data_IF_858762759052
#
_entry.id   IF_858762759052
#
_cell.length_a   1.000
_cell.length_b   1.000
_cell.length_c   1.000
_cell.angle_alpha   90.00
_cell.angle_beta   90.00
_cell.angle_gamma   90.00
#
_symmetry.space_group_name_H-M   'P 1'
#
loop_
_entity.id
_entity.type
_entity.pdbx_description
1 polymer ?
#
# COMPACT_ATOMS: atom_id res chain seq x y z
N UNK A 1 -5.08 -1.66 -39.25
CA UNK A 1 -5.69 -0.84 -38.10
C UNK A 1 -4.72 -0.87 -36.56
N UNK A 2 -4.62 0.46 -36.32
CA UNK A 2 -4.32 0.46 -34.51
C UNK A 2 -5.39 0.49 -33.61
N UNK A 3 -5.33 -0.71 -32.90
CA UNK A 3 -5.81 -1.40 -32.07
C UNK A 3 -5.62 0.16 -30.64
N UNK A 4 -6.78 0.34 -30.46
CA UNK A 4 -6.83 1.87 -29.46
C UNK A 4 -7.67 1.36 -28.56
N UNK A 5 -6.44 0.99 -27.16
CA UNK A 5 -6.82 0.30 -25.87
C UNK A 5 -8.03 1.85 -25.23
N UNK A 6 -7.46 2.74 -25.74
CA UNK A 6 -8.63 3.94 -25.00
C UNK A 6 -10.61 3.35 -25.36
N UNK A 7 -10.30 3.09 -26.27
CA UNK A 7 -12.00 2.28 -27.20
C UNK A 7 -12.57 1.58 -26.05
N UNK A 8 -11.88 0.64 -25.52
CA UNK A 8 -12.10 -0.50 -24.51
C UNK A 8 -12.39 0.07 -23.21
N UNK A 9 -11.91 0.81 -22.79
CA UNK A 9 -11.31 1.18 -21.28
C UNK A 9 -11.65 2.60 -20.78
N UNK A 10 -11.48 3.37 -21.74
CA UNK A 10 -11.88 4.98 -21.22
C UNK A 10 -12.83 5.64 -21.92
N UNK A 11 -13.95 5.95 -21.23
CA UNK A 11 -14.77 6.88 -21.05
C UNK A 11 -15.87 6.83 -22.21
N UNK A 12 -16.75 7.46 -22.56
CA UNK A 12 -17.51 7.38 -22.88
C UNK A 12 -17.01 7.54 -24.28
N UNK A 13 -18.07 7.36 -26.02
CA UNK A 13 -17.87 7.73 -26.86
C UNK A 13 -17.84 8.56 -27.43
N UNK A 14 -17.50 9.39 -28.45
CA UNK A 14 -18.27 11.07 -28.79
C UNK A 14 -19.04 10.87 -29.14
N UNK A 15 -19.99 10.12 -29.69
CA UNK A 15 -22.04 10.41 -29.68
C UNK A 15 -22.48 10.54 -27.73
N UNK A 16 -22.09 9.66 -27.44
CA UNK A 16 -22.13 9.91 -26.00
C UNK A 16 -22.08 11.17 -25.02
N UNK A 17 -20.72 11.51 -25.42
CA UNK A 17 -19.97 12.93 -24.92
C UNK A 17 -20.92 13.77 -25.17
N UNK A 18 -21.30 13.74 -26.09
CA UNK A 18 -21.85 15.42 -26.65
C UNK A 18 -23.57 15.27 -25.96
N UNK A 19 -23.83 14.04 -26.14
CA UNK A 19 -25.16 14.01 -25.25
C UNK A 19 -25.18 14.03 -23.79
N UNK A 20 -24.46 13.89 -23.17
CA UNK A 20 -23.63 14.07 -21.77
C UNK A 20 -23.43 16.03 -21.60
N UNK A 21 -22.60 16.29 -22.30
CA UNK A 21 -22.73 17.72 -22.87
C UNK A 21 -24.15 18.39 -22.76
N UNK A 22 -25.00 17.87 -23.74
CA UNK A 22 -26.35 19.12 -24.05
C UNK A 22 -27.27 18.33 -22.29
N UNK A 23 -26.80 17.36 -22.03
CA UNK A 23 -27.39 17.13 -20.71
C UNK A 23 -27.40 18.42 -19.25
N UNK A 24 -25.94 18.60 -19.73
CA UNK A 24 -24.94 19.31 -18.70
C UNK A 24 -25.65 20.78 -18.94
N UNK A 25 -25.90 20.87 -20.13
CA UNK A 25 -26.02 22.70 -20.85
C UNK A 25 -24.63 23.06 -20.77
N UNK A 26 -23.67 22.89 -21.34
CA UNK A 26 -22.30 22.66 -21.53
C UNK A 26 -22.14 23.11 -23.43
N UNK A 27 -21.09 23.89 -23.77
CA UNK A 27 -21.06 23.54 -25.53
C UNK A 27 -20.04 22.82 -25.78
N UNK A 28 -18.85 22.23 -24.89
CA UNK A 28 -17.49 21.24 -24.84
C UNK A 28 -16.66 21.02 -23.65
N UNK A 29 -16.17 19.99 -23.79
CA UNK A 29 -15.59 19.54 -22.60
C UNK A 29 -14.45 20.75 -22.04
N UNK A 30 -14.20 21.72 -22.91
CA UNK A 30 -13.24 22.95 -22.97
C UNK A 30 -13.78 23.58 -21.50
N UNK A 31 -15.62 24.50 -22.09
CA UNK A 31 -16.54 25.19 -21.60
C UNK A 31 -16.64 24.30 -20.06
N UNK A 32 -16.50 22.68 -19.97
CA UNK A 32 -16.98 22.60 -18.77
C UNK A 32 -15.77 22.77 -17.62
N UNK A 33 -14.98 22.47 -18.16
CA UNK A 33 -13.32 22.51 -17.39
C UNK A 33 -13.46 24.38 -16.81
N UNK A 34 -13.75 25.08 -18.02
CA UNK A 34 -13.71 26.64 -17.61
C UNK A 34 -14.54 26.80 -16.33
N UNK A 35 -15.65 26.49 -16.30
CA UNK A 35 -16.76 26.85 -15.58
C UNK A 35 -16.64 25.72 -14.03
N UNK A 36 -15.26 24.77 -13.91
CA UNK A 36 -15.29 24.00 -12.63
C UNK A 36 -14.19 23.59 -12.14
N UNK A 37 -12.84 24.06 -13.14
CA UNK A 37 -11.78 24.16 -12.57
C UNK A 37 -11.59 25.38 -12.36
N UNK A 38 -10.75 26.39 -11.58
CA UNK A 38 -9.89 27.41 -10.95
C UNK A 38 -8.81 27.81 -12.21
N UNK A 39 -8.99 28.95 -12.44
CA UNK A 39 -7.49 29.02 -13.72
C UNK A 39 -6.61 28.85 -13.05
N UNK A 40 -6.08 28.77 -11.79
CA UNK A 40 -4.65 29.36 -10.67
C UNK A 40 -4.47 27.87 -11.01
N UNK A 41 -5.25 26.73 -11.09
CA UNK A 41 -4.64 25.34 -10.78
C UNK A 41 -4.72 24.29 -12.09
N UNK A 42 -5.29 25.45 -13.15
CA UNK A 42 -5.68 24.05 -14.65
C UNK A 42 -3.91 24.32 -15.07
N UNK A 43 -3.91 22.87 -15.85
CA UNK A 43 -2.56 23.02 -16.81
C UNK A 43 -2.62 23.95 -17.74
N UNK A 44 -1.87 24.68 -18.54
CA UNK A 44 -1.61 25.77 -19.64
C UNK A 44 -1.15 25.17 -20.82
N UNK A 45 -0.86 24.04 -20.72
CA UNK A 45 -0.15 23.06 -22.10
C UNK A 45 -0.78 21.67 -21.48
N UNK A 46 -0.68 20.93 -22.56
CA UNK A 46 -1.09 19.28 -22.62
C UNK A 46 0.40 18.58 -22.13
N UNK A 47 0.29 17.22 -21.61
CA UNK A 47 1.51 16.71 -20.47
C UNK A 47 2.50 16.60 -21.37
N UNK A 48 3.71 16.38 -21.25
CA UNK A 48 4.55 16.41 -22.07
C UNK A 48 5.15 14.82 -22.04
N UNK A 49 3.87 13.73 -22.17
CA UNK A 49 4.03 12.42 -22.30
C UNK A 49 3.79 11.47 -23.49
N UNK A 50 4.56 10.71 -24.34
CA UNK A 50 4.65 10.14 -25.71
C UNK A 50 3.21 10.09 -25.88
N UNK A 51 3.39 9.64 -27.44
CA UNK A 51 1.87 9.03 -28.04
C UNK A 51 1.08 7.57 -27.22
N UNK A 52 -0.13 7.02 -27.83
CA UNK A 52 -0.55 5.85 -27.11
C UNK A 52 0.26 5.10 -28.09
N UNK A 53 0.87 3.74 -27.33
CA UNK A 53 0.80 3.03 -28.59
C UNK A 53 0.32 1.62 -28.46
N UNK A 54 0.01 0.45 -29.15
CA UNK A 54 -0.58 -0.68 -29.06
C UNK A 54 -0.22 -1.42 -28.08
N UNK A 55 -1.12 -2.06 -27.32
CA UNK A 55 -0.79 -3.53 -26.35
C UNK A 55 0.32 -4.40 -26.85
N UNK A 56 0.60 -4.22 -27.97
CA UNK A 56 1.63 -5.59 -28.48
C UNK A 56 3.03 -5.05 -28.49
N UNK A 57 3.11 -2.86 -28.86
CA UNK A 57 4.24 -2.59 -28.92
C UNK A 57 4.79 -2.16 -27.32
N UNK A 58 3.72 -2.19 -26.81
CA UNK A 58 3.89 -1.66 -24.90
C UNK A 58 4.29 -3.63 -24.16
N UNK A 59 3.96 -4.32 -24.48
CA UNK A 59 4.42 -5.68 -23.84
C UNK A 59 6.19 -5.99 -24.64
N UNK A 60 5.76 -5.47 -25.83
CA UNK A 60 7.67 -5.33 -26.23
C UNK A 60 8.48 -4.67 -25.37
N UNK A 61 8.43 -3.13 -25.45
CA UNK A 61 8.65 -1.99 -24.32
C UNK A 61 8.90 -3.08 -23.30
N UNK A 62 8.19 -3.28 -22.28
CA UNK A 62 8.03 -3.85 -20.98
C UNK A 62 9.55 -5.28 -20.88
N UNK A 63 9.32 -5.84 -22.01
CA UNK A 63 9.86 -7.00 -22.17
C UNK A 63 11.52 -6.43 -22.30
N UNK A 64 11.79 -5.54 -23.39
CA UNK A 64 12.74 -4.45 -23.37
C UNK A 64 13.61 -3.93 -21.89
N UNK A 65 12.63 -3.71 -21.23
CA UNK A 65 13.02 -3.00 -19.64
C UNK A 65 13.23 -4.02 -18.65
N UNK A 66 12.82 -5.15 -18.82
CA UNK A 66 13.09 -6.06 -17.59
C UNK A 66 13.93 -6.68 -18.13
N UNK A 67 14.41 -6.83 -19.69
CA UNK A 67 16.13 -7.08 -20.03
C UNK A 67 17.49 -6.46 -19.22
N UNK A 68 16.78 -5.46 -18.92
CA UNK A 68 18.02 -4.48 -18.28
C UNK A 68 18.15 -4.70 -16.73
N UNK A 69 17.26 -5.31 -16.34
CA UNK A 69 17.25 -6.09 -14.56
C UNK A 69 18.63 -7.06 -14.71
N UNK A 70 19.27 -7.00 -13.78
CA UNK A 70 20.14 -7.80 -13.38
C UNK A 70 20.07 -8.69 -12.11
N UNK A 71 19.89 -10.22 -12.47
CA UNK A 71 19.99 -11.01 -11.13
C UNK A 71 21.55 -10.75 -10.20
N UNK A 72 21.73 -9.86 -9.52
CA UNK A 72 23.13 -9.82 -8.56
C UNK A 72 22.60 -10.65 -7.65
N UNK A 73 23.58 -11.52 -6.40
CA UNK A 73 23.80 -12.25 -5.16
C UNK A 73 23.83 -11.11 -4.28
N UNK A 74 22.73 -10.97 -3.75
CA UNK A 74 22.78 -9.22 -2.60
C UNK A 74 23.07 -9.87 -1.28
N UNK A 75 23.88 -9.01 -0.55
CA UNK A 75 24.87 -9.50 0.84
C UNK A 75 24.20 -8.73 2.06
N UNK A 76 23.25 -7.11 1.20
CA UNK A 76 22.59 -6.20 2.20
C UNK A 76 22.06 -6.69 3.38
N UNK A 77 21.52 -8.10 3.75
CA UNK A 77 20.80 -7.99 4.97
C UNK A 77 19.97 -7.48 5.99
N UNK A 78 20.35 -7.28 6.56
CA UNK A 78 19.13 -6.11 7.61
C UNK A 78 17.80 -6.96 8.30
N UNK A 79 17.64 -8.17 7.98
CA UNK A 79 16.48 -8.87 8.01
C UNK A 79 15.50 -9.27 6.98
N UNK A 80 16.29 -8.86 5.50
CA UNK A 80 15.48 -8.96 4.09
C UNK A 80 16.29 -10.31 3.44
N UNK A 81 15.75 -11.44 3.27
CA UNK A 81 16.26 -12.75 2.41
C UNK A 81 15.50 -12.83 1.17
N UNK A 82 15.95 -13.53 0.80
CA UNK A 82 15.33 -14.28 -0.86
C UNK A 82 14.54 -15.45 -0.30
N UNK A 83 12.98 -15.67 -0.96
CA UNK A 83 12.42 -16.55 -0.61
C UNK A 83 11.92 -17.59 -1.53
N UNK A 84 11.24 -18.37 -1.76
CA UNK A 84 11.19 -19.20 -2.92
C UNK A 84 9.17 -19.33 -2.43
N UNK A 85 8.79 -18.88 -3.93
CA UNK A 85 7.12 -19.01 -3.74
C UNK A 85 7.40 -20.63 -4.74
N UNK A 86 6.07 -21.32 -3.82
CA UNK A 86 5.90 -22.80 -4.39
C UNK A 86 5.08 -22.59 -5.73
N UNK A 87 4.81 -23.24 -6.89
CA UNK A 87 4.70 -23.06 -7.93
C UNK A 87 2.87 -23.49 -7.65
N UNK A 88 2.93 -24.59 -6.78
CA UNK A 88 1.09 -24.30 -6.76
C UNK A 88 0.37 -23.42 -5.49
N UNK A 89 1.40 -22.33 -5.32
CA UNK A 89 0.89 -21.38 -4.85
C UNK A 89 0.76 -19.74 -5.93
N UNK A 90 1.77 -19.79 -5.88
CA UNK A 90 1.34 -19.27 -7.43
C UNK A 90 0.04 -19.01 -8.22
N UNK A 91 0.58 -20.24 -8.70
CA UNK A 91 -0.70 -20.80 -10.11
C UNK A 91 -2.06 -20.82 -8.82
N UNK A 92 -2.10 -21.21 -7.81
CA UNK A 92 -3.74 -21.14 -6.97
C UNK A 92 -4.14 -19.94 -6.37
N UNK A 93 -3.25 -19.37 -5.71
CA UNK A 93 -3.34 -18.08 -5.17
C UNK A 93 -2.94 -17.03 -5.88
N UNK A 94 -1.76 -16.70 -6.11
CA UNK A 94 -1.49 -15.46 -6.91
C UNK A 94 -1.60 -14.77 -8.26
N UNK A 95 -2.08 -16.32 -9.10
CA UNK A 95 -2.64 -15.89 -10.60
C UNK A 95 -4.44 -15.97 -10.27
N UNK A 96 -4.83 -16.51 -9.35
CA UNK A 96 -6.39 -16.85 -9.49
C UNK A 96 -6.77 -15.59 -9.06
N UNK A 97 -7.76 -15.15 -9.92
CA UNK A 97 -8.76 -13.80 -9.47
C UNK A 97 -9.63 -14.22 -8.63
N UNK A 98 -10.02 -15.39 -8.20
CA UNK A 98 -11.09 -15.42 -6.89
C UNK A 98 -10.16 -15.05 -5.85
N UNK A 99 -8.94 -15.11 -5.77
CA UNK A 99 -7.91 -14.40 -4.46
C UNK A 99 -7.81 -13.33 -4.57
N UNK A 100 -6.69 -12.98 -5.70
CA UNK A 100 -6.59 -11.35 -6.05
C UNK A 100 -7.66 -10.31 -6.09
N UNK A 101 -7.39 -9.27 -5.81
CA UNK A 101 -9.18 -8.69 -6.25
C UNK A 101 -8.48 -7.21 -6.92
N UNK A 102 -8.38 -6.41 -7.53
CA UNK A 102 -7.97 -5.30 -7.74
C UNK A 102 -8.41 -4.02 -6.85
N UNK A 103 -8.84 -4.45 -5.51
CA UNK A 103 -9.19 -3.19 -4.87
C UNK A 103 -8.67 -3.67 -3.43
N UNK A 104 -8.45 -2.77 -2.79
CA UNK A 104 -8.40 -2.79 -1.21
C UNK A 104 -9.55 -3.32 -0.64
N UNK A 105 -9.81 -3.88 0.72
CA UNK A 105 -10.80 -4.94 0.79
C UNK A 105 -11.17 -3.69 2.25
N UNK A 106 -11.84 -2.80 1.44
CA UNK A 106 -13.06 -1.85 1.99
C UNK A 106 -14.15 -2.02 1.80
N UNK A 107 -14.32 -2.66 0.74
CA UNK A 107 -15.83 -3.41 0.40
C UNK A 107 -15.69 -4.75 0.28
N UNK A 108 -16.75 -5.03 1.15
CA UNK A 108 -16.29 -7.30 1.41
C UNK A 108 -16.84 -7.03 -0.28
N UNK A 109 -17.80 -6.85 -0.99
CA UNK A 109 -18.54 -7.28 -2.33
C UNK A 109 -17.74 -7.53 -3.20
N UNK A 110 -16.68 -7.11 -3.46
CA UNK A 110 -15.68 -6.81 -4.31
C UNK A 110 -14.55 -7.33 -4.03
N UNK A 111 -14.53 -7.88 -2.64
CA UNK A 111 -12.60 -8.08 -2.34
C UNK A 111 -12.93 -9.42 -1.35
N UNK A 112 -14.06 -10.46 -1.88
CA UNK A 112 -14.31 -11.56 -0.95
C UNK A 112 -12.91 -12.50 -0.28
N UNK A 113 -12.54 -12.66 -1.44
CA UNK A 113 -11.03 -13.60 -1.93
C UNK A 113 -10.00 -13.03 -0.93
N UNK A 114 -9.91 -11.89 -1.25
CA UNK A 114 -9.00 -11.31 -0.45
C UNK A 114 -9.20 -10.99 1.49
N UNK A 115 -10.48 -11.14 1.53
CA UNK A 115 -10.77 -10.87 3.27
C UNK A 115 -11.00 -12.25 3.68
N UNK A 116 -11.26 -13.79 2.91
CA UNK A 116 -10.82 -14.82 2.97
C UNK A 116 -9.23 -15.10 3.37
N UNK A 117 -8.11 -14.80 2.38
CA UNK A 117 -7.01 -14.83 2.72
C UNK A 117 -6.60 -13.91 3.86
N UNK A 118 -7.01 -12.81 4.24
CA UNK A 118 -7.16 -12.11 5.42
C UNK A 118 -7.56 -13.03 7.22
N UNK A 119 -8.26 -13.55 6.69
CA UNK A 119 -8.88 -14.45 7.87
C UNK A 119 -8.04 -15.53 8.04
N UNK A 120 -7.53 -16.35 6.85
CA UNK A 120 -6.71 -17.27 7.11
C UNK A 120 -5.15 -17.22 7.89
N UNK A 121 -4.77 -15.64 7.32
CA UNK A 121 -3.66 -14.95 7.82
C UNK A 121 -3.73 -14.59 9.28
N UNK A 122 -4.78 -14.36 9.50
CA UNK A 122 -4.90 -13.76 11.03
C UNK A 122 -5.25 -14.98 11.69
N UNK A 123 -5.97 -16.23 11.27
CA UNK A 123 -5.89 -17.41 12.04
C UNK A 123 -4.08 -18.10 12.33
N UNK A 124 -4.00 -18.13 11.16
CA UNK A 124 -2.42 -18.74 11.02
C UNK A 124 -1.14 -17.66 12.12
N UNK A 125 -1.16 -16.70 12.37
CA UNK A 125 -0.79 -16.10 13.52
C UNK A 125 -1.02 -16.37 14.67
N UNK A 126 -2.31 -16.29 14.52
CA UNK A 126 -2.86 -16.83 16.38
C UNK A 126 -2.21 -18.03 16.82
N UNK A 127 -2.59 -19.18 15.76
CA UNK A 127 -1.36 -20.79 16.08
C UNK A 127 -0.64 -20.54 16.32
N UNK A 128 0.31 -19.75 15.24
CA UNK A 128 2.00 -19.69 15.99
C UNK A 128 2.70 -19.18 16.73
N UNK A 129 1.74 -18.05 17.42
CA UNK A 129 2.63 -16.87 18.02
C UNK A 129 1.68 -17.60 19.62
N UNK A 130 0.85 -18.11 19.82
CA UNK A 130 -0.36 -18.25 20.68
C UNK A 130 -1.08 -16.92 21.26
N UNK A 131 -0.81 -15.75 20.39
CA UNK A 131 -2.15 -14.98 20.71
C UNK A 131 -2.78 -15.09 20.20
N UNK A 132 -3.98 -14.08 21.36
CA UNK A 132 -5.53 -14.36 20.97
C UNK A 132 -6.08 -13.81 20.37
N UNK A 133 -5.70 -12.64 19.45
CA UNK A 133 -5.91 -11.97 18.41
C UNK A 133 -4.60 -11.52 17.80
N UNK A 134 -4.91 -11.56 16.09
CA UNK A 134 -3.99 -11.14 15.34
C UNK A 134 -4.82 -9.84 14.18
N UNK A 135 -4.12 -9.20 13.86
CA UNK A 135 -4.57 -7.96 12.74
C UNK A 135 -3.89 -8.40 11.09
N UNK A 136 -4.67 -8.18 10.00
CA UNK A 136 -3.67 -8.43 9.42
C UNK A 136 -4.26 -6.72 8.49
N UNK A 137 -3.05 -7.14 7.15
CA UNK A 137 -3.34 -5.87 5.97
C UNK A 137 -2.80 -4.41 6.65
N UNK A 138 -1.69 -4.34 7.37
CA UNK A 138 -0.69 -3.34 7.42
C UNK A 138 0.20 -3.12 6.49
N UNK A 139 0.77 -1.61 5.89
CA UNK A 139 1.58 -2.20 5.20
C UNK A 139 2.63 -2.73 4.88
N UNK A 140 3.70 -2.88 6.11
CA UNK A 140 4.70 -3.39 6.75
C UNK A 140 5.28 -3.65 8.27
N UNK A 141 6.17 -4.30 8.51
CA UNK A 141 6.28 -4.54 10.10
C UNK A 141 6.62 -3.60 10.64
N UNK A 142 7.56 -2.64 10.39
CA UNK A 142 7.89 -1.25 11.04
C UNK A 142 6.87 -0.14 11.22
N UNK A 143 5.52 -0.27 10.25
CA UNK A 143 4.38 0.43 10.33
C UNK A 143 3.30 -0.77 11.38
N UNK A 144 3.35 -2.02 11.43
CA UNK A 144 3.00 -2.63 12.61
C UNK A 144 2.79 -2.56 13.65
N UNK A 145 4.61 -2.45 14.11
CA UNK A 145 5.10 -1.67 15.18
C UNK A 145 5.03 -0.05 15.64
N UNK A 146 4.60 0.74 14.39
CA UNK A 146 4.50 1.85 14.70
C UNK A 146 2.68 2.06 15.25
N UNK A 147 2.16 1.41 14.58
CA UNK A 147 0.19 1.63 14.80
C UNK A 147 0.15 0.62 15.88
N UNK A 148 1.00 -0.01 16.75
CA UNK A 148 0.82 -1.24 17.72
C UNK A 148 1.17 0.62 19.32
N UNK A 149 1.75 1.05 18.96
CA UNK A 149 2.61 1.99 19.26
C UNK A 149 1.68 3.11 20.01
N UNK A 150 1.26 3.97 18.39
CA UNK A 150 -0.18 4.43 18.97
C UNK A 150 -1.22 4.03 19.45
N UNK A 151 -1.60 3.21 19.35
CA UNK A 151 -3.10 2.49 19.42
C UNK A 151 -2.61 2.18 21.57
N UNK A 152 -1.62 1.85 21.75
CA UNK A 152 -0.79 1.55 23.17
C UNK A 152 -1.20 3.05 24.06
N UNK A 153 -0.09 4.11 23.30
CA UNK A 153 -0.63 5.64 23.26
C UNK A 153 -2.01 6.51 23.63
N UNK A 154 -2.81 5.72 23.01
CA UNK A 154 -4.00 6.33 22.69
C UNK A 154 -5.00 5.68 24.17
N UNK A 155 -4.75 4.63 24.02
CA UNK A 155 -5.61 3.89 25.38
C UNK A 155 -4.59 3.82 26.73
N UNK A 156 -4.38 4.90 26.78
CA UNK A 156 -3.27 5.16 27.98
C UNK A 156 -4.33 5.60 29.21
N UNK A 157 -4.55 5.06 30.59
CA UNK A 157 -5.16 4.85 31.61
C UNK A 157 -5.81 6.48 31.72
N UNK A 158 -6.56 7.26 32.47
CA UNK A 158 -6.87 8.79 32.77
C UNK A 158 -5.71 8.96 33.71
N UNK A 159 -4.98 7.98 34.52
CA UNK A 159 -4.00 8.33 35.51
C UNK A 159 -2.62 8.29 35.30
N UNK A 160 -2.11 7.63 33.81
CA UNK A 160 -1.56 7.75 32.86
C UNK A 160 -1.21 8.99 32.20
N UNK A 161 -2.10 9.46 31.39
CA UNK A 161 -2.33 10.39 30.72
C UNK A 161 -2.33 11.83 32.02
N UNK A 162 -3.03 11.85 32.85
CA UNK A 162 -2.39 13.15 33.92
C UNK A 162 -0.77 13.23 34.54
N UNK A 163 -0.35 11.93 34.42
CA UNK A 163 0.86 12.23 35.03
C UNK A 163 1.20 12.25 33.39
N UNK A 164 1.55 12.71 32.50
CA UNK A 164 2.08 12.33 31.20
C UNK A 164 2.74 11.47 30.47
N UNK A 165 2.78 10.58 31.34
CA UNK A 165 3.31 8.77 30.50
C UNK A 165 3.60 9.08 29.36
N UNK A 166 4.21 9.26 28.46
CA UNK A 166 4.55 9.06 27.20
C UNK A 166 5.83 8.57 26.98
N UNK A 167 5.97 7.16 27.50
CA UNK A 167 7.14 6.25 27.39
C UNK A 167 6.63 4.94 26.18
N UNK A 168 7.34 4.47 25.46
CA UNK A 168 7.09 3.11 24.66
C UNK A 168 8.24 2.59 24.47
N UNK A 169 8.63 1.51 25.36
CA UNK A 169 9.22 0.28 25.40
C UNK A 169 9.75 -0.32 24.13
N UNK A 170 11.01 -0.86 23.35
CA UNK A 170 11.38 -1.18 22.34
C UNK A 170 12.62 -2.21 22.73
N UNK A 171 12.67 -3.31 21.91
CA UNK A 171 13.78 -3.94 22.59
C UNK A 171 15.07 -3.89 21.59
N UNK A 172 15.90 -3.42 21.93
CA UNK A 172 17.28 -3.35 21.43
C UNK A 172 17.87 -3.99 20.11
N UNK A 173 17.57 -5.52 19.35
CA UNK A 173 17.49 -6.08 18.67
C UNK A 173 16.22 -5.94 17.64
N UNK A 174 15.38 -4.80 17.66
CA UNK A 174 14.74 -4.80 16.65
C UNK A 174 15.22 -4.26 15.32
N UNK A 175 15.09 -4.24 13.93
CA UNK A 175 15.48 -3.86 12.89
C UNK A 175 15.48 -2.50 12.68
N UNK A 176 16.49 -1.95 12.19
CA UNK A 176 17.38 -0.65 12.15
C UNK A 176 15.54 0.28 11.18
N UNK A 177 15.33 -0.24 10.32
CA UNK A 177 14.71 0.60 9.68
C UNK A 177 12.76 0.39 10.70
N UNK A 178 12.73 -0.76 11.26
CA UNK A 178 11.34 -0.62 12.20
C UNK A 178 11.93 0.63 13.37
N UNK A 179 12.75 0.74 13.73
CA UNK A 179 13.15 1.86 14.92
C UNK A 179 13.06 2.79 14.39
N UNK A 180 13.46 2.88 12.70
CA UNK A 180 13.36 4.59 12.21
C UNK A 180 12.16 5.18 12.23
N UNK A 181 11.40 4.07 11.71
CA UNK A 181 9.44 4.36 11.65
C UNK A 181 9.17 4.81 12.79
N UNK A 182 9.34 3.92 14.23
CA UNK A 182 8.84 4.48 15.72
C UNK A 182 9.75 5.72 16.00
N UNK A 183 10.60 5.74 15.57
CA UNK A 183 11.07 7.27 15.79
C UNK A 183 10.53 8.44 15.63
N UNK A 184 10.31 7.92 14.11
CA UNK A 184 8.87 9.08 13.38
C UNK A 184 7.96 9.52 14.14
N UNK A 185 7.04 8.29 14.19
CA UNK A 185 5.78 8.24 14.62
C UNK A 185 5.93 8.58 15.90
N UNK A 186 6.55 8.50 17.00
CA UNK A 186 6.67 8.72 18.11
C UNK A 186 7.03 10.41 18.69
N UNK A 187 7.53 10.82 17.65
CA UNK A 187 7.90 12.31 17.42
C UNK A 187 6.87 13.43 17.49
N UNK A 188 5.75 13.15 16.38
CA UNK A 188 4.80 14.20 16.72
C UNK A 188 3.99 14.06 18.14
N UNK A 189 4.03 12.95 18.72
CA UNK A 189 3.66 12.74 20.06
C UNK A 189 3.83 12.86 21.41
N UNK A 190 5.30 13.43 21.00
CA UNK A 190 6.63 13.53 21.85
C UNK A 190 6.30 12.31 22.73
N UNK A 191 6.08 11.04 22.43
CA UNK A 191 6.58 9.67 22.72
C UNK A 191 7.86 9.45 22.71
N UNK A 192 8.57 9.23 24.14
CA UNK A 192 9.62 8.79 24.20
C UNK A 192 10.00 7.01 24.10
N UNK A 193 10.89 6.74 23.25
CA UNK A 193 11.49 5.65 22.68
C UNK A 193 12.35 5.42 23.81
N UNK A 194 12.18 4.25 24.29
CA UNK A 194 13.29 3.69 25.12
C UNK A 194 13.66 2.31 24.88
N UNK A 195 15.11 2.61 24.76
CA UNK A 195 15.36 0.82 23.97
C UNK A 195 16.53 0.56 25.95
N UNK A 196 16.35 -0.72 26.10
CA UNK A 196 17.44 -1.33 26.81
C UNK A 196 17.59 -2.54 26.51
N UNK A 197 18.65 -2.89 26.85
CA UNK A 197 19.22 -4.25 26.43
C UNK A 197 18.41 -5.12 27.11
N UNK A 198 18.16 -5.98 26.62
CA UNK A 198 17.37 -7.62 26.97
C UNK A 198 17.48 -8.07 28.75
N UNK A 199 16.95 -7.84 29.45
CA UNK A 199 17.29 -8.43 30.84
C UNK A 199 18.48 -9.98 30.89
N UNK A 200 18.44 -10.35 29.61
CA UNK A 200 19.54 -11.55 29.94
C UNK A 200 21.04 -10.71 29.63
N UNK A 201 20.71 -9.81 29.04
CA UNK A 201 22.36 -8.97 28.53
C UNK A 201 22.53 -8.23 29.63
N UNK A 202 22.35 -7.87 30.37
CA UNK A 202 22.95 -7.32 31.94
C UNK A 202 23.40 -8.84 32.85
N UNK A 203 23.26 -10.30 32.38
CA UNK A 203 23.97 -11.02 33.45
C UNK A 203 25.20 -11.57 33.04
N UNK A 204 25.49 -11.25 32.17
CA UNK A 204 26.88 -11.61 31.52
C UNK A 204 27.87 -10.85 31.65
#
# INVERSE_FOLDING_TARGET
YKENFSRRHIGPSTSELNDMLKIIGVKSIEDLLSQTIPEKIRLKSDLDIPDAISEMEFLKEIKKFSTLNKNFKTYIGLGYHDTFTPSVIQRNILENPGWYTAYTPYQPEIAQGRLEALLNFQTMICDLTKMEIANASLLDEGTSAAEAMIMMYNNRSKDQKSQNISRFFVDSNILPQTLSVLKTRAYPLCCLLYTSPSPRDEQS
#
